data_IF_149648056767
#
_entry.id   IF_149648056767
#
_cell.length_a   1.000
_cell.length_b   1.000
_cell.length_c   1.000
_cell.angle_alpha   90.00
_cell.angle_beta   90.00
_cell.angle_gamma   90.00
#
_symmetry.space_group_name_H-M   'P 1'
#
loop_
_entity.id
_entity.type
_entity.pdbx_description
1 polymer ?
#
# COMPACT_ATOMS: atom_id res chain seq x y z
N UNK A 1 -9.35 -3.68 -0.49
CA UNK A 1 -8.46 -2.93 -1.22
C UNK A 1 -7.87 -3.74 -2.17
N UNK A 2 -7.83 -4.78 -2.04
CA UNK A 2 -7.03 -5.81 -3.31
C UNK A 2 -7.02 -5.57 -4.41
N UNK A 3 -8.34 -5.59 -4.61
CA UNK A 3 -8.78 -5.72 -5.78
C UNK A 3 -8.31 -4.33 -6.36
N UNK A 4 -8.99 -3.02 -5.65
CA UNK A 4 -8.29 -1.40 -5.68
C UNK A 4 -6.70 -1.16 -5.76
N UNK A 5 -5.89 -2.76 -5.42
CA UNK A 5 -4.05 -2.79 -5.33
C UNK A 5 -3.69 -2.90 -6.16
N UNK A 6 -4.30 -4.17 -7.16
CA UNK A 6 -4.04 -4.45 -8.42
C UNK A 6 -4.64 -3.56 -9.92
N UNK A 7 -6.17 -3.00 -9.98
CA UNK A 7 -6.48 -1.92 -10.77
C UNK A 7 -5.92 -0.43 -10.78
N UNK A 8 -4.78 0.06 -9.61
CA UNK A 8 -4.05 1.02 -9.81
C UNK A 8 -2.66 0.69 -10.78
N UNK A 9 -2.02 -0.17 -10.42
CA UNK A 9 -0.75 -1.07 -11.06
C UNK A 9 -0.93 -1.08 -12.26
N UNK A 10 -1.93 -1.66 -13.00
CA UNK A 10 -2.33 -2.13 -13.73
C UNK A 10 -2.91 -0.60 -14.80
N UNK A 11 -4.17 -0.39 -14.13
CA UNK A 11 -4.40 1.24 -14.82
C UNK A 11 -3.76 2.19 -15.29
N UNK A 12 -2.65 1.95 -14.31
CA UNK A 12 -1.39 3.54 -14.43
C UNK A 12 0.11 2.91 -15.57
N UNK A 13 -0.12 1.55 -15.50
CA UNK A 13 1.15 1.21 -16.73
C UNK A 13 0.53 1.43 -17.82
N UNK A 14 -1.13 0.39 -17.95
CA UNK A 14 -1.97 0.93 -19.11
C UNK A 14 -2.08 1.52 -20.15
N UNK A 15 -2.28 3.00 -19.09
CA UNK A 15 -2.58 4.39 -19.32
C UNK A 15 -1.17 5.06 -19.79
N UNK A 16 0.15 4.84 -18.92
CA UNK A 16 1.26 5.09 -19.72
C UNK A 16 1.59 4.64 -21.17
N UNK A 17 1.39 3.13 -21.25
CA UNK A 17 1.95 2.69 -22.44
C UNK A 17 0.97 2.98 -23.54
N UNK A 18 -0.33 3.73 -23.22
CA UNK A 18 -1.94 4.50 -24.44
C UNK A 18 -1.07 5.69 -24.47
N UNK A 19 -0.73 6.33 -23.77
CA UNK A 19 -0.06 7.60 -23.95
C UNK A 19 1.37 8.01 -24.32
N UNK A 20 2.30 7.24 -24.65
CA UNK A 20 3.09 7.17 -24.92
C UNK A 20 3.31 7.20 -26.62
N UNK A 21 2.26 5.12 -26.81
CA UNK A 21 1.32 5.22 -28.20
C UNK A 21 1.23 6.72 -28.77
N UNK A 22 0.20 6.92 -28.14
CA UNK A 22 -0.63 8.30 -28.97
C UNK A 22 0.38 9.46 -29.01
N UNK A 23 1.11 9.85 -27.93
CA UNK A 23 2.30 10.43 -28.30
C UNK A 23 3.35 10.37 -29.48
N UNK A 24 3.53 9.21 -30.01
CA UNK A 24 4.62 8.46 -30.89
C UNK A 24 3.65 8.87 -32.29
N UNK A 25 2.28 8.77 -32.39
CA UNK A 25 1.44 8.64 -33.28
C UNK A 25 1.49 10.11 -33.81
N UNK A 26 0.89 11.17 -32.59
CA UNK A 26 0.40 12.42 -33.08
C UNK A 26 1.51 13.22 -33.56
N UNK A 27 3.09 12.98 -32.85
CA UNK A 27 3.83 13.95 -32.51
C UNK A 27 5.67 13.93 -32.94
N UNK A 28 5.21 12.37 -33.48
CA UNK A 28 6.88 11.63 -33.58
C UNK A 28 7.16 10.75 -32.38
N UNK A 29 8.93 10.73 -32.74
CA UNK A 29 9.19 9.90 -31.53
C UNK A 29 9.87 10.75 -30.72
N UNK A 30 10.21 11.70 -30.61
CA UNK A 30 10.83 12.72 -29.47
C UNK A 30 9.74 12.87 -28.67
N UNK A 31 8.42 13.49 -28.97
CA UNK A 31 7.99 13.55 -27.70
C UNK A 31 7.17 12.33 -27.57
N UNK A 32 7.22 11.32 -27.50
CA UNK A 32 7.25 10.02 -27.04
C UNK A 32 7.88 9.82 -26.03
N UNK A 33 9.14 10.00 -26.28
CA UNK A 33 10.39 9.49 -24.99
C UNK A 33 10.28 11.05 -23.84
N UNK A 34 9.86 12.11 -24.40
CA UNK A 34 9.60 12.85 -23.34
C UNK A 34 8.55 12.16 -22.43
N UNK A 35 7.09 11.90 -22.99
CA UNK A 35 6.33 11.59 -21.89
C UNK A 35 6.52 10.26 -21.61
N UNK A 36 7.37 9.22 -22.21
CA UNK A 36 7.73 8.38 -21.49
C UNK A 36 8.77 8.76 -20.22
N UNK A 37 9.81 9.52 -20.62
CA UNK A 37 10.88 10.30 -19.64
C UNK A 37 9.72 10.80 -18.35
N UNK A 38 8.92 11.33 -18.72
CA UNK A 38 8.01 11.97 -16.93
C UNK A 38 7.70 11.03 -16.78
N UNK A 39 6.96 10.01 -17.51
CA UNK A 39 6.00 9.00 -16.99
C UNK A 39 7.29 7.71 -16.07
N UNK A 40 8.21 7.62 -16.38
CA UNK A 40 8.93 6.62 -15.24
C UNK A 40 9.65 8.05 -14.30
N UNK A 41 10.05 9.25 -14.59
CA UNK A 41 10.16 10.17 -13.26
C UNK A 41 8.87 10.60 -12.30
N UNK A 42 7.58 9.97 -12.81
CA UNK A 42 6.50 10.30 -11.86
C UNK A 42 6.80 8.97 -11.10
N UNK A 43 6.19 8.08 -11.67
CA UNK A 43 6.48 6.62 -11.33
C UNK A 43 7.48 6.43 -10.06
N UNK A 44 9.12 6.77 -10.18
CA UNK A 44 10.08 6.58 -9.64
C UNK A 44 9.23 7.76 -7.98
N UNK A 45 9.40 8.79 -8.52
CA UNK A 45 8.89 9.88 -7.05
C UNK A 45 7.65 8.53 -6.28
N UNK A 46 7.10 8.72 -7.00
CA UNK A 46 5.82 7.75 -6.23
C UNK A 46 6.41 6.93 -5.58
N UNK A 47 6.93 5.43 -6.32
CA UNK A 47 8.01 4.45 -5.89
C UNK A 47 8.88 5.20 -4.47
N UNK A 48 9.53 5.61 -4.86
CA UNK A 48 10.89 5.82 -4.08
C UNK A 48 10.37 7.46 -2.59
N UNK A 49 9.27 7.83 -3.00
CA UNK A 49 9.76 9.04 -2.04
C UNK A 49 8.30 8.83 -1.02
N UNK A 50 7.10 8.84 -2.38
CA UNK A 50 5.19 9.02 -2.03
C UNK A 50 4.98 7.85 -1.29
N UNK A 51 5.58 7.08 -1.35
CA UNK A 51 5.38 5.72 -0.61
C UNK A 51 6.05 5.74 0.39
N UNK A 52 7.91 5.68 0.95
CA UNK A 52 7.60 5.95 2.13
C UNK A 52 7.35 6.53 3.12
N UNK A 53 7.07 7.61 2.94
CA UNK A 53 6.12 9.08 3.46
C UNK A 53 4.88 8.78 3.50
N UNK A 54 4.26 8.21 2.48
CA UNK A 54 2.74 7.29 2.95
C UNK A 54 2.89 6.56 4.13
N UNK A 55 3.95 5.60 3.66
CA UNK A 55 4.24 4.40 4.60
C UNK A 55 4.61 4.86 5.92
N UNK A 56 5.12 5.65 6.34
CA UNK A 56 6.23 6.15 7.66
C UNK A 56 5.29 5.56 8.85
N UNK A 57 4.14 5.62 8.96
CA UNK A 57 3.45 5.03 10.21
C UNK A 57 3.02 3.51 9.76
N UNK A 58 3.52 3.18 8.84
CA UNK A 58 2.87 1.60 8.72
C UNK A 58 3.24 0.22 9.56
N UNK A 59 2.39 0.31 10.40
CA UNK A 59 2.31 -1.30 10.76
C UNK A 59 3.39 -2.16 10.52
N UNK A 60 4.25 -2.36 11.97
CA UNK A 60 5.02 -3.49 11.70
C UNK A 60 4.70 -5.20 11.17
N UNK A 61 3.83 -5.05 10.59
CA UNK A 61 3.40 -6.91 10.02
C UNK A 61 4.48 -7.60 9.36
N UNK A 62 4.41 -8.62 10.38
CA UNK A 62 5.54 -9.68 9.78
C UNK A 62 4.94 -10.42 8.68
N UNK A 63 5.56 -10.41 7.53
CA UNK A 63 4.97 -10.68 6.44
C UNK A 63 4.55 -12.58 6.04
N UNK A 64 5.63 -12.99 7.08
CA UNK A 64 4.51 -14.26 7.65
C UNK A 64 3.55 -14.21 8.49
N UNK A 65 3.04 -13.36 8.97
CA UNK A 65 1.15 -13.16 9.25
C UNK A 65 0.60 -13.20 7.94
N UNK A 66 0.75 -12.22 7.39
CA UNK A 66 -0.18 -12.13 5.93
C UNK A 66 -0.34 -13.37 4.99
N UNK A 67 0.80 -13.97 4.69
CA UNK A 67 1.41 -15.27 4.14
C UNK A 67 0.44 -16.48 4.96
N UNK A 68 0.27 -16.53 6.02
CA UNK A 68 -0.96 -17.32 6.78
C UNK A 68 -1.56 -17.32 6.84
N UNK A 69 -2.27 -15.87 7.34
CA UNK A 69 -3.37 -15.63 6.75
C UNK A 69 -4.46 -15.94 5.43
N UNK A 70 -3.47 -15.53 4.36
CA UNK A 70 -3.57 -15.86 2.70
C UNK A 70 -3.91 -17.36 3.11
N UNK A 71 -2.95 -18.12 3.27
CA UNK A 71 -3.09 -19.36 3.19
C UNK A 71 -4.11 -20.57 3.79
N UNK A 72 -4.46 -19.53 5.36
CA UNK A 72 -5.49 -19.87 6.48
C UNK A 72 -6.84 -19.70 5.03
N UNK A 73 -7.29 -18.29 4.93
CA UNK A 73 -8.13 -17.77 4.24
C UNK A 73 -8.38 -18.77 3.10
N UNK A 74 -7.35 -19.01 2.01
CA UNK A 74 -7.35 -19.52 1.06
C UNK A 74 -8.06 -21.22 1.21
N UNK A 75 -7.69 -21.66 2.06
CA UNK A 75 -8.00 -23.13 3.14
C UNK A 75 -9.79 -23.16 2.76
N UNK A 76 -10.10 -21.56 3.96
CA UNK A 76 -11.45 -22.00 3.77
C UNK A 76 -12.38 -21.47 2.85
N UNK A 77 -12.27 -20.63 1.74
CA UNK A 77 -13.08 -19.99 1.03
C UNK A 77 -12.55 -20.37 -0.57
N UNK A 78 -11.14 -20.87 -0.53
CA UNK A 78 -11.02 -20.81 -1.69
C UNK A 78 -10.42 -19.34 -2.58
N UNK A 79 -10.12 -19.00 -3.39
CA UNK A 79 -9.54 -18.01 -3.67
C UNK A 79 -10.10 -16.83 -3.32
N UNK A 80 -11.60 -16.19 -2.71
CA UNK A 80 -12.20 -15.29 -2.21
C UNK A 80 -11.73 -14.90 -1.03
N UNK A 81 -11.94 -16.08 0.13
CA UNK A 81 -11.20 -16.51 1.28
C UNK A 81 -9.61 -16.02 1.42
N UNK A 82 -8.46 -15.87 0.09
CA UNK A 82 -7.38 -15.99 0.07
C UNK A 82 -7.24 -14.72 -0.19
N UNK A 83 -8.05 -13.63 -1.01
CA UNK A 83 -8.11 -12.59 -1.17
C UNK A 83 -8.64 -11.33 -0.47
N UNK A 84 -9.34 -12.11 0.62
CA UNK A 84 -9.96 -11.20 1.83
C UNK A 84 -9.35 -11.26 2.94
N UNK A 85 -8.30 -12.39 3.13
CA UNK A 85 -7.20 -12.70 4.23
C UNK A 85 -6.59 -11.08 4.49
N UNK A 86 -5.57 -11.02 3.53
CA UNK A 86 -4.68 -9.28 3.46
C UNK A 86 -5.50 -8.46 4.68
N UNK A 87 -6.84 -7.93 3.67
CA UNK A 87 -6.91 -6.83 4.92
C UNK A 87 -7.53 -7.23 5.95
N UNK A 88 -8.51 -8.41 6.39
CA UNK A 88 -8.19 -8.48 7.66
C UNK A 88 -7.21 -8.91 8.34
N UNK A 89 -6.15 -9.51 8.16
CA UNK A 89 -4.93 -9.79 8.76
C UNK A 89 -4.69 -8.15 9.28
N UNK A 90 -4.46 -6.90 8.08
CA UNK A 90 -4.15 -5.37 8.38
C UNK A 90 -5.44 -4.80 9.29
N UNK A 91 -6.41 -5.37 9.66
CA UNK A 91 -7.66 -4.49 10.23
C UNK A 91 -7.20 -5.45 11.44
N UNK A 92 -7.29 -6.52 12.37
CA UNK A 92 -6.29 -7.01 13.62
C UNK A 92 -5.12 -6.60 13.87
N UNK A 93 -4.32 -6.71 12.54
CA UNK A 93 -3.05 -5.75 13.22
C UNK A 93 -3.38 -4.46 13.71
N UNK A 94 -3.78 -3.61 13.19
CA UNK A 94 -4.21 -2.19 13.61
C UNK A 94 -5.09 -2.21 14.74
N UNK A 95 -6.49 -3.01 15.29
CA UNK A 95 -6.64 -3.07 16.39
C UNK A 95 -5.30 -3.59 17.59
N UNK A 96 -4.53 -4.79 17.04
CA UNK A 96 -3.70 -5.07 17.98
C UNK A 96 -2.90 -3.95 18.95
N UNK A 97 -2.06 -2.97 17.67
CA UNK A 97 -1.32 -1.98 17.92
C UNK A 97 -1.69 -1.15 18.47
N UNK A 98 -3.29 -0.50 18.28
CA UNK A 98 -4.12 0.40 18.42
C UNK A 98 -4.20 0.04 20.65
N UNK A 99 -4.21 -1.29 20.77
CA UNK A 99 -5.24 -1.63 22.09
C UNK A 99 -3.36 -1.53 23.19
N UNK A 100 -2.38 -2.31 22.21
CA UNK A 100 -1.21 -1.99 22.95
C UNK A 100 -0.58 -0.86 23.10
N UNK A 101 -0.47 -0.09 21.85
CA UNK A 101 -0.23 1.69 22.62
C UNK A 101 -1.09 1.95 23.63
N UNK A 102 -2.53 2.28 23.69
CA UNK A 102 -3.03 2.47 25.28
C UNK A 102 -2.88 1.62 26.28
N UNK A 103 -2.58 0.50 26.26
CA UNK A 103 -2.01 0.27 27.77
C UNK A 103 -0.35 0.24 27.95
N UNK A 104 0.02 1.01 27.19
CA UNK A 104 1.40 0.86 27.08
C UNK A 104 1.55 2.30 27.63
N UNK A 105 0.92 3.47 27.78
CA UNK A 105 0.92 4.88 28.37
C UNK A 105 0.33 5.20 29.72
N UNK A 106 1.09 4.59 30.78
CA UNK A 106 0.35 4.59 32.10
C UNK A 106 -0.15 5.84 32.58
N UNK A 107 -1.56 6.28 32.97
CA UNK A 107 -2.24 7.32 33.24
C UNK A 107 -0.75 8.50 33.83
N UNK A 108 -1.22 9.67 33.76
CA UNK A 108 -0.66 10.76 34.30
C UNK A 108 -1.16 11.09 35.93
N UNK A 109 -1.49 10.26 36.72
CA UNK A 109 -2.10 9.94 37.56
C UNK A 109 -0.93 10.02 39.11
N UNK A 110 0.28 10.65 39.04
CA UNK A 110 1.33 10.60 40.01
C UNK A 110 1.82 12.37 39.56
N UNK A 111 1.32 12.64 38.68
CA UNK A 111 2.07 14.13 38.71
C UNK A 111 1.18 15.14 39.70
N UNK A 112 0.23 14.69 40.23
CA UNK A 112 -1.07 15.90 40.63
C UNK A 112 -0.54 15.23 42.38
N UNK A 113 -0.13 14.51 43.07
CA UNK A 113 0.15 14.03 44.38
C UNK A 113 0.99 14.70 45.32
N UNK A 114 1.86 15.57 45.00
CA UNK A 114 3.00 15.78 45.66
C UNK A 114 3.10 17.61 45.65
N UNK A 115 2.92 18.01 46.88
CA UNK A 115 3.53 19.01 47.20
C UNK A 115 3.31 20.62 46.41
#
# INVERSE_FOLDING_TARGET
>A
TFVSAFVPIVGALFAGFVAVLIALVSNGLTDALIVLAIIVVVQQLEGNVFQPILQSRGLGLHAAVILLAVTLGGSLSGIVGSLLAVPLAALIAVVWNYVREQLTDPPEAAATADG
#
